data_IF_099326048608
#
_entry.id   IF_099326048608
#
_cell.length_a   1.000
_cell.length_b   1.000
_cell.length_c   1.000
_cell.angle_alpha   90.00
_cell.angle_beta   90.00
_cell.angle_gamma   90.00
#
_symmetry.space_group_name_H-M   'P 1'
#
loop_
_entity.id
_entity.type
_entity.pdbx_description
1 polymer ?
#
# COMPACT_ATOMS: atom_id res chain seq x y z
N UNK A 1 44.14 41.73 26.42
CA UNK A 1 42.89 42.54 26.34
C UNK A 1 42.20 41.37 25.67
N UNK A 2 41.14 40.95 26.94
CA UNK A 2 40.36 39.79 26.46
C UNK A 2 39.04 40.32 26.51
N UNK A 3 38.32 40.28 25.55
CA UNK A 3 36.75 40.70 25.41
C UNK A 3 35.75 39.32 25.46
N UNK A 4 35.22 39.18 26.49
CA UNK A 4 34.45 38.08 26.73
C UNK A 4 33.16 38.49 26.38
N UNK A 5 32.43 37.92 25.23
CA UNK A 5 31.13 37.91 24.72
C UNK A 5 29.61 37.26 25.46
N UNK A 6 29.03 37.78 26.69
CA UNK A 6 27.80 36.88 27.03
C UNK A 6 27.07 36.77 26.34
N UNK A 7 26.32 35.66 26.24
CA UNK A 7 25.45 35.03 25.64
C UNK A 7 24.54 35.19 26.70
N UNK A 8 23.43 35.94 26.37
CA UNK A 8 22.09 36.48 27.15
C UNK A 8 20.99 35.13 26.71
N UNK A 9 20.54 34.50 27.63
CA UNK A 9 19.92 33.75 27.60
C UNK A 9 18.61 34.00 27.55
N UNK A 10 17.47 33.42 26.62
CA UNK A 10 16.08 33.84 27.18
C UNK A 10 15.43 33.16 27.87
N UNK A 11 14.82 33.48 29.13
CA UNK A 11 14.12 32.09 29.47
C UNK A 11 12.45 32.86 28.90
N UNK A 12 11.98 31.67 28.60
CA UNK A 12 10.94 31.35 27.74
C UNK A 12 10.13 30.96 28.76
N UNK A 13 9.58 31.20 30.15
CA UNK A 13 8.48 30.95 30.56
C UNK A 13 7.07 31.80 30.95
N UNK A 14 6.59 31.32 29.56
CA UNK A 14 5.00 32.19 29.28
C UNK A 14 3.96 30.48 29.93
N UNK A 15 3.21 30.36 30.39
CA UNK A 15 2.07 29.42 30.64
C UNK A 15 1.30 29.14 29.84
N UNK A 16 1.16 28.74 28.88
CA UNK A 16 -0.17 28.15 28.02
C UNK A 16 -1.47 27.49 28.53
N UNK A 17 -2.08 28.83 28.54
CA UNK A 17 -3.58 28.25 29.36
C UNK A 17 -3.93 27.60 28.23
N UNK A 18 -4.68 26.57 28.53
CA UNK A 18 -5.67 25.75 27.74
C UNK A 18 -6.29 26.56 27.39
N UNK A 19 -6.46 26.85 25.86
CA UNK A 19 -7.53 27.30 25.32
C UNK A 19 -7.90 26.56 24.11
N UNK A 20 -9.73 26.70 24.00
CA UNK A 20 -10.19 25.57 23.37
C UNK A 20 -9.79 25.20 22.03
N UNK A 21 -9.39 23.70 21.94
CA UNK A 21 -9.20 23.56 20.98
C UNK A 21 -9.78 23.71 19.52
N UNK A 22 -9.26 24.69 18.13
CA UNK A 22 -10.16 25.01 17.03
C UNK A 22 -11.44 24.37 16.73
N UNK A 23 -11.46 22.57 16.88
CA UNK A 23 -12.76 22.39 16.87
C UNK A 23 -13.79 22.20 17.00
N UNK A 24 -14.15 23.51 18.45
CA UNK A 24 -14.77 23.89 19.21
C UNK A 24 -15.84 25.11 18.63
N UNK A 25 -14.56 25.75 17.73
CA UNK A 25 -14.90 27.16 17.12
C UNK A 25 -15.74 26.76 15.29
N UNK A 26 -15.42 25.71 15.09
CA UNK A 26 -16.40 24.99 14.01
C UNK A 26 -17.53 24.20 13.76
N UNK A 27 -18.25 24.43 14.99
CA UNK A 27 -19.31 23.56 15.19
C UNK A 27 -20.16 24.27 15.24
N UNK A 28 -20.58 24.97 14.06
CA UNK A 28 -21.63 25.30 13.16
C UNK A 28 -23.15 24.54 13.54
N UNK A 29 -23.76 24.94 13.76
CA UNK A 29 -25.28 24.58 14.09
C UNK A 29 -25.65 23.34 13.53
N UNK A 30 -25.97 22.18 13.01
CA UNK A 30 -26.39 21.03 12.09
C UNK A 30 -27.37 21.46 11.05
N UNK A 31 -27.71 23.07 11.29
CA UNK A 31 -28.56 23.24 9.73
C UNK A 31 -28.48 24.40 9.21
N UNK A 32 -26.45 24.45 9.15
CA UNK A 32 -26.41 25.64 8.04
C UNK A 32 -25.70 24.61 6.73
N UNK A 33 -26.59 24.97 6.00
CA UNK A 33 -26.78 24.78 4.67
C UNK A 33 -25.16 24.98 3.94
N UNK A 34 -24.43 24.02 3.55
CA UNK A 34 -22.92 24.87 2.95
C UNK A 34 -23.44 25.86 2.25
N UNK A 35 -23.14 26.49 1.82
CA UNK A 35 -23.53 27.99 0.64
C UNK A 35 -22.32 27.15 -0.71
N UNK A 36 -21.65 26.66 -0.32
CA UNK A 36 -20.39 25.99 -1.44
C UNK A 36 -21.02 24.31 -1.89
N UNK A 37 -21.18 24.70 -3.49
CA UNK A 37 -21.59 23.03 -3.95
C UNK A 37 -20.36 22.56 -4.10
N UNK A 38 -20.43 21.20 -3.81
CA UNK A 38 -19.38 20.31 -3.53
C UNK A 38 -19.82 19.18 -4.71
N UNK A 39 -18.90 18.21 -4.66
CA UNK A 39 -19.31 16.83 -6.07
C UNK A 39 -20.04 15.66 -5.20
N UNK A 40 -21.72 15.66 -5.02
CA UNK A 40 -22.23 14.82 -4.90
C UNK A 40 -21.28 13.43 -4.40
N UNK A 41 -20.46 12.81 -5.44
CA UNK A 41 -19.69 11.70 -4.74
C UNK A 41 -19.48 11.71 -3.44
N UNK A 42 -18.93 12.57 -3.06
CA UNK A 42 -18.04 12.63 -1.86
C UNK A 42 -19.06 12.71 -0.59
N UNK A 43 -20.42 12.57 -0.71
CA UNK A 43 -21.23 12.20 0.39
C UNK A 43 -21.22 10.55 0.41
N UNK A 44 -21.25 10.36 -0.60
CA UNK A 44 -21.82 8.56 -0.80
C UNK A 44 -20.04 8.07 -0.23
N UNK A 45 -19.26 8.80 -0.42
CA UNK A 45 -17.99 7.94 -0.56
C UNK A 45 -17.24 7.62 0.80
N UNK A 46 -16.57 6.17 1.82
CA UNK A 46 -16.18 6.02 2.71
C UNK A 46 -14.83 6.96 2.71
N UNK A 47 -14.81 7.76 4.12
CA UNK A 47 -13.24 7.86 4.72
C UNK A 47 -12.23 6.79 3.97
N UNK A 48 -11.52 6.76 3.72
CA UNK A 48 -10.03 5.86 4.06
C UNK A 48 -9.60 5.92 5.38
N UNK A 49 -10.41 4.64 5.89
CA UNK A 49 -9.42 4.56 7.39
C UNK A 49 -7.80 4.21 7.52
N UNK A 50 -6.81 4.88 7.66
CA UNK A 50 -5.60 4.76 7.91
C UNK A 50 -6.17 3.26 9.19
N UNK A 51 -4.10 2.80 9.56
CA UNK A 51 -4.07 1.68 10.57
C UNK A 51 -4.10 2.51 11.82
N UNK A 52 -4.77 2.15 13.03
CA UNK A 52 -4.65 2.78 14.16
C UNK A 52 -3.01 2.81 14.53
N UNK A 53 -2.72 4.05 15.36
CA UNK A 53 -1.01 3.81 15.98
C UNK A 53 -1.45 2.92 16.71
N UNK A 54 0.34 2.33 17.36
CA UNK A 54 0.26 1.49 18.06
C UNK A 54 -0.36 2.13 19.45
N UNK A 55 -1.42 0.77 19.76
CA UNK A 55 -1.66 1.17 21.62
C UNK A 55 -1.69 -0.20 22.12
N UNK A 56 -1.42 -0.24 23.87
CA UNK A 56 -1.88 -1.60 24.88
C UNK A 56 -2.01 -1.10 25.89
N UNK A 57 -2.36 -1.86 26.44
CA UNK A 57 -2.51 -1.45 28.32
C UNK A 57 -0.89 -1.21 28.70
N UNK A 58 -1.36 -0.49 30.14
CA UNK A 58 -0.44 -0.08 30.88
C UNK A 58 0.62 -1.45 30.98
N UNK A 59 1.94 -0.99 31.16
CA UNK A 59 2.81 -2.25 30.93
C UNK A 59 3.26 -3.08 29.75
N UNK A 60 2.47 -2.85 29.09
CA UNK A 60 2.59 -3.80 27.90
C UNK A 60 3.12 -3.30 26.73
N UNK A 61 4.09 -4.16 25.75
CA UNK A 61 5.11 -3.09 24.97
C UNK A 61 3.88 -3.27 23.85
N UNK A 62 3.85 -1.89 22.76
CA UNK A 62 2.65 -1.99 22.24
C UNK A 62 3.00 -2.02 20.41
N UNK A 63 2.50 -3.05 19.69
CA UNK A 63 3.31 -2.96 18.58
C UNK A 63 1.84 -2.86 16.90
N UNK A 64 2.35 -2.14 15.89
CA UNK A 64 1.45 -2.11 15.04
C UNK A 64 1.83 -2.55 14.37
N UNK A 65 0.75 -3.71 13.99
CA UNK A 65 0.28 -4.53 12.83
C UNK A 65 -0.27 -4.61 11.89
N UNK A 66 -0.94 -2.89 11.69
CA UNK A 66 -1.74 -2.63 11.05
C UNK A 66 -2.00 -2.16 9.67
N UNK A 67 -0.58 -2.22 9.61
CA UNK A 67 -0.33 -1.31 7.79
C UNK A 67 0.28 -1.94 6.63
N UNK A 68 0.78 -3.01 6.86
CA UNK A 68 1.98 -3.97 6.28
C UNK A 68 3.11 -3.52 6.33
N UNK A 69 3.75 -2.42 7.35
CA UNK A 69 4.53 -1.76 7.10
C UNK A 69 6.15 -2.53 7.39
N UNK A 70 7.23 -2.45 6.94
CA UNK A 70 8.31 -3.29 7.53
C UNK A 70 8.80 -2.74 8.97
N UNK A 71 8.90 -3.90 9.90
CA UNK A 71 9.48 -3.68 11.08
C UNK A 71 10.83 -3.48 11.24
N UNK A 72 12.03 -3.35 10.10
CA UNK A 72 12.85 -3.08 9.68
C UNK A 72 13.66 -1.54 9.53
N UNK A 73 14.01 -0.83 10.15
CA UNK A 73 14.46 0.74 9.61
C UNK A 73 15.18 0.73 8.62
N UNK A 74 15.65 1.58 7.66
CA UNK A 74 15.80 1.74 6.43
C UNK A 74 17.72 1.49 6.78
N UNK A 75 18.12 0.68 5.53
CA UNK A 75 19.35 0.73 5.64
C UNK A 75 20.72 1.66 5.72
N UNK A 76 21.53 1.31 6.59
CA UNK A 76 22.77 2.41 6.88
C UNK A 76 23.23 3.47 5.62
N UNK A 77 23.23 2.96 4.22
CA UNK A 77 23.39 3.58 3.13
C UNK A 77 22.07 4.48 2.90
N UNK A 78 21.37 4.39 3.11
CA UNK A 78 20.09 4.11 2.55
C UNK A 78 19.85 5.33 3.35
N UNK A 79 19.60 5.76 4.83
CA UNK A 79 19.60 6.94 5.77
C UNK A 79 20.79 7.64 5.48
N UNK A 80 22.28 7.58 5.07
CA UNK A 80 23.70 8.29 4.63
C UNK A 80 22.51 9.12 3.38
N UNK A 81 22.07 8.73 2.62
CA UNK A 81 21.35 9.43 1.14
C UNK A 81 20.79 10.26 1.65
N UNK A 82 19.40 9.93 2.60
CA UNK A 82 18.51 10.68 2.94
C UNK A 82 18.89 11.88 3.46
N UNK A 83 20.06 11.81 4.27
CA UNK A 83 20.87 13.13 5.62
C UNK A 83 21.87 13.90 4.92
N UNK A 84 22.22 13.15 3.63
CA UNK A 84 22.65 14.12 2.69
C UNK A 84 21.62 15.28 1.93
N UNK A 85 20.52 14.34 1.03
CA UNK A 85 19.80 15.21 0.50
C UNK A 85 18.40 16.21 1.55
N UNK A 86 18.39 15.60 3.07
CA UNK A 86 18.04 16.61 3.59
C UNK A 86 18.84 18.12 3.76
N UNK A 87 19.59 18.05 3.21
CA UNK A 87 20.56 19.33 3.50
C UNK A 87 20.18 20.53 2.54
N UNK A 88 19.33 19.71 1.44
CA UNK A 88 18.45 20.44 0.04
C UNK A 88 17.21 20.45 0.04
N UNK A 89 16.45 20.04 0.42
CA UNK A 89 15.22 20.38 0.98
C UNK A 89 14.23 21.64 0.76
N UNK A 90 14.93 22.56 0.73
CA UNK A 90 14.40 24.08 0.36
C UNK A 90 14.29 24.41 -1.22
N UNK A 91 14.69 23.49 -1.64
CA UNK A 91 14.62 23.62 -3.63
C UNK A 91 13.65 21.88 -3.58
N UNK A 92 12.95 22.66 -5.02
CA UNK A 92 12.37 21.53 -5.79
C UNK A 92 12.88 20.55 -6.64
N UNK A 93 12.33 19.34 -5.74
CA UNK A 93 13.29 17.84 -6.42
C UNK A 93 12.71 17.86 -8.22
N UNK A 94 14.08 16.94 -8.82
CA UNK A 94 13.85 16.79 -9.94
C UNK A 94 12.15 16.52 -10.52
N UNK A 95 11.71 17.00 -11.08
CA UNK A 95 9.95 17.14 -11.91
C UNK A 95 10.08 15.65 -12.94
N UNK A 96 11.07 15.35 -13.44
CA UNK A 96 11.03 14.30 -14.33
C UNK A 96 11.81 13.14 -13.68
N UNK A 97 11.86 12.93 -11.96
CA UNK A 97 12.76 11.88 -11.71
C UNK A 97 13.59 11.44 -12.11
N UNK A 98 14.06 11.51 -13.17
CA UNK A 98 15.23 11.19 -14.24
C UNK A 98 16.22 10.47 -13.93
N UNK A 99 17.19 10.74 -12.19
CA UNK A 99 17.97 9.59 -12.17
C UNK A 99 17.20 7.99 -11.41
N UNK A 100 16.29 8.55 -10.28
CA UNK A 100 15.82 7.62 -10.45
C UNK A 100 15.02 6.18 -11.33
N UNK A 101 14.25 7.05 -12.35
CA UNK A 101 13.85 6.66 -13.81
C UNK A 101 14.82 5.68 -14.68
N UNK A 102 15.96 6.50 -14.17
CA UNK A 102 17.15 5.78 -15.07
C UNK A 102 17.82 4.37 -14.23
N UNK A 103 17.64 4.40 -12.85
CA UNK A 103 18.24 3.89 -11.93
C UNK A 103 17.29 2.56 -11.88
N UNK A 104 15.37 2.61 -12.27
CA UNK A 104 14.39 1.51 -12.20
C UNK A 104 14.62 0.87 -13.75
N UNK A 105 14.78 1.71 -14.50
CA UNK A 105 14.71 0.91 -16.12
C UNK A 105 16.10 -0.18 -15.77
N UNK A 106 17.31 0.77 -15.65
CA UNK A 106 18.27 -0.79 -15.38
C UNK A 106 17.78 -1.92 -14.10
N UNK A 107 17.64 -1.79 -12.83
CA UNK A 107 17.03 -2.80 -12.75
C UNK A 107 16.19 -3.96 -12.76
N UNK A 108 15.18 -3.17 -13.97
CA UNK A 108 13.57 -4.11 -14.51
C UNK A 108 13.96 -4.40 -15.61
N UNK A 109 15.25 -4.20 -16.57
CA UNK A 109 15.60 -4.57 -17.90
C UNK A 109 14.50 -3.80 -18.52
N UNK A 110 14.12 -2.73 -18.59
CA UNK A 110 13.06 -1.94 -19.70
C UNK A 110 13.33 -0.25 -20.38
N UNK A 111 12.96 -0.36 -21.02
CA UNK A 111 13.41 1.53 -21.54
C UNK A 111 12.67 2.33 -20.30
N UNK A 112 13.46 3.42 -20.31
CA UNK A 112 13.19 4.34 -19.53
C UNK A 112 11.93 5.34 -19.20
N UNK A 113 11.45 5.53 -20.74
CA UNK A 113 9.92 6.03 -21.26
C UNK A 113 9.01 5.19 -21.00
N UNK A 114 9.13 3.50 -20.33
CA UNK A 114 8.38 2.96 -19.80
C UNK A 114 7.78 2.95 -18.93
N UNK A 115 8.75 3.99 -17.47
CA UNK A 115 8.60 4.09 -16.40
C UNK A 115 7.42 5.60 -16.10
N UNK A 116 6.55 5.07 -15.35
CA UNK A 116 6.24 7.03 -14.17
C UNK A 116 5.92 6.15 -12.73
N UNK A 117 6.38 7.55 -12.26
CA UNK A 117 6.55 7.75 -10.83
C UNK A 117 5.43 8.43 -10.36
N UNK A 118 5.15 7.84 -8.96
CA UNK A 118 4.12 8.81 -8.30
C UNK A 118 4.63 8.46 -6.72
N UNK A 119 3.75 9.73 -5.71
CA UNK A 119 3.62 9.65 -4.12
C UNK A 119 3.61 8.11 -3.53
N UNK A 120 4.17 7.60 -3.97
CA UNK A 120 3.46 5.86 -3.74
C UNK A 120 2.52 5.70 -4.62
N UNK A 121 2.26 4.34 -4.62
CA UNK A 121 1.35 3.25 -5.61
C UNK A 121 0.05 3.73 -5.62
N UNK A 122 0.29 4.10 -4.58
CA UNK A 122 -1.83 4.91 -4.52
C UNK A 122 -1.75 6.03 -5.09
N UNK A 123 -0.75 6.63 -5.57
CA UNK A 123 -0.93 8.01 -6.14
C UNK A 123 -0.41 7.99 -7.96
N UNK A 124 -0.23 6.83 -8.24
CA UNK A 124 0.26 5.90 -9.06
C UNK A 124 -1.33 5.34 -9.95
N UNK A 125 -1.49 4.94 -8.88
CA UNK A 125 -2.79 3.84 -9.20
C UNK A 125 -4.26 5.26 -9.59
N UNK A 126 -4.13 6.33 -8.74
CA UNK A 126 -4.79 7.55 -9.13
C UNK A 126 -4.24 8.06 -10.36
N UNK A 127 -3.30 7.90 -11.21
CA UNK A 127 -2.64 8.64 -12.12
C UNK A 127 -3.07 7.56 -13.26
N UNK A 128 -3.73 6.56 -13.31
CA UNK A 128 -3.75 5.23 -14.27
C UNK A 128 -5.34 5.44 -14.38
N UNK A 129 -6.03 5.85 -13.23
CA UNK A 129 -7.23 6.26 -13.30
C UNK A 129 -8.08 7.19 -14.10
N UNK A 130 -7.13 8.52 -13.46
CA UNK A 130 -7.42 9.29 -14.26
C UNK A 130 -6.89 9.48 -15.51
N UNK A 131 -6.02 8.71 -16.16
CA UNK A 131 -5.68 8.87 -17.53
C UNK A 131 -6.52 7.79 -18.43
N UNK A 132 -7.23 7.08 -17.44
CA UNK A 132 -7.78 5.77 -18.47
C UNK A 132 -9.36 5.87 -19.13
N UNK A 133 -10.07 7.05 -17.29
CA UNK A 133 -11.41 7.05 -17.38
C UNK A 133 -11.89 8.55 -17.41
N UNK A 134 -12.81 8.33 -17.78
CA UNK A 134 -14.01 9.50 -17.93
C UNK A 134 -15.52 9.11 -17.00
N UNK A 135 -15.98 10.35 -16.74
CA UNK A 135 -17.23 10.41 -15.88
C UNK A 135 -18.44 9.01 -16.53
N UNK A 136 -18.03 8.18 -15.40
CA UNK A 136 -18.82 7.10 -15.62
C UNK A 136 -18.70 6.03 -16.17
N UNK A 137 -17.67 6.15 -16.33
CA UNK A 137 -16.93 4.76 -16.63
C UNK A 137 -16.80 3.33 -15.86
N UNK A 138 -16.24 2.56 -16.10
CA UNK A 138 -15.88 1.35 -14.89
C UNK A 138 -15.00 0.44 -14.58
N UNK A 139 -14.73 0.69 -13.29
CA UNK A 139 -13.06 -0.25 -13.10
C UNK A 139 -13.78 -1.19 -12.22
N UNK A 140 -13.36 -2.12 -13.08
CA UNK A 140 -13.58 -3.78 -12.51
C UNK A 140 -12.35 -3.81 -11.25
N UNK A 141 -12.48 -4.73 -10.25
CA UNK A 141 -11.73 -5.47 -9.24
C UNK A 141 -12.38 -6.77 -8.46
N UNK A 142 -11.27 -7.44 -7.99
CA UNK A 142 -11.88 -8.40 -6.72
C UNK A 142 -12.45 -7.52 -5.52
N UNK A 143 -13.19 -8.31 -4.74
CA UNK A 143 -13.61 -7.35 -3.40
C UNK A 143 -13.74 -8.80 -2.70
N UNK A 144 -12.87 -8.62 -1.23
CA UNK A 144 -11.96 -7.50 -0.51
C UNK A 144 -11.25 -7.82 -1.18
N UNK A 145 -10.44 -6.65 -2.04
CA UNK A 145 -8.84 -6.01 -2.18
C UNK A 145 -8.58 -4.87 -1.60
N UNK A 146 -7.33 -4.42 -2.00
CA UNK A 146 -6.98 -2.99 -1.82
C UNK A 146 -8.33 -2.02 -1.06
N UNK A 147 -8.36 -1.24 -0.10
CA UNK A 147 -9.28 -0.33 0.19
C UNK A 147 -9.64 1.02 -0.64
N UNK A 148 -8.14 1.35 -0.88
CA UNK A 148 -8.05 2.72 -1.94
C UNK A 148 -8.88 2.64 -3.27
N UNK A 149 -8.60 1.22 -4.26
CA UNK A 149 -9.39 0.93 -5.32
C UNK A 149 -11.04 1.72 -5.47
N UNK A 150 -11.73 1.43 -4.70
CA UNK A 150 -13.53 2.25 -4.71
C UNK A 150 -13.00 3.60 -4.26
N UNK A 151 -12.54 3.65 -3.67
CA UNK A 151 -11.97 5.35 -3.23
C UNK A 151 -11.63 6.07 -4.49
N UNK A 152 -10.29 5.34 -5.26
CA UNK A 152 -9.54 6.25 -6.67
C UNK A 152 -10.97 6.11 -7.70
N UNK A 153 -11.49 5.36 -7.78
CA UNK A 153 -12.50 4.93 -8.98
C UNK A 153 -13.17 6.23 -8.54
N UNK A 154 -14.06 6.16 -7.56
CA UNK A 154 -15.09 7.20 -7.16
C UNK A 154 -14.34 8.69 -7.60
N UNK A 155 -13.29 9.27 -6.84
CA UNK A 155 -12.92 10.16 -6.87
C UNK A 155 -12.12 10.47 -8.94
N UNK A 156 -11.98 9.96 -9.63
CA UNK A 156 -12.07 10.18 -11.00
C UNK A 156 -13.63 10.07 -11.09
N UNK A 157 -14.84 9.77 -10.81
CA UNK A 157 -15.99 9.68 -11.18
C UNK A 157 -16.71 8.29 -11.86
N UNK A 158 -15.68 7.38 -11.93
CA UNK A 158 -15.90 6.08 -12.39
C UNK A 158 -16.71 5.16 -11.51
N UNK A 159 -17.53 4.19 -11.99
CA UNK A 159 -17.97 3.57 -10.87
C UNK A 159 -16.73 2.15 -10.53
N UNK A 160 -16.73 2.02 -9.65
CA UNK A 160 -16.45 0.51 -9.20
C UNK A 160 -17.14 -1.06 -8.95
N UNK A 161 -16.83 -1.44 -9.92
CA UNK A 161 -17.53 -3.03 -10.03
C UNK A 161 -16.77 -3.82 -9.60
N UNK A 162 -17.51 -4.43 -8.68
CA UNK A 162 -16.93 -5.22 -7.19
C UNK A 162 -17.28 -6.73 -7.57
N UNK A 163 -16.14 -7.77 -7.66
CA UNK A 163 -16.12 -8.85 -7.62
C UNK A 163 -15.80 -10.15 -6.64
N UNK A 164 -17.09 -10.64 -6.21
CA UNK A 164 -16.45 -11.38 -4.99
C UNK A 164 -15.58 -12.65 -5.09
N UNK A 165 -14.29 -12.58 -3.98
CA UNK A 165 -13.70 -13.81 -4.08
C UNK A 165 -14.18 -15.14 -4.10
N UNK A 166 -13.14 -16.09 -4.24
CA UNK A 166 -13.83 -17.52 -4.23
C UNK A 166 -13.46 -17.93 -2.52
N UNK A 167 -13.76 -19.16 -2.52
CA UNK A 167 -13.66 -19.95 -1.00
C UNK A 167 -11.94 -19.14 -0.26
N UNK A 168 -11.49 -19.48 -1.61
CA UNK A 168 -9.91 -19.65 -0.66
C UNK A 168 -9.20 -17.92 -0.56
N UNK A 169 -10.56 -16.75 -1.06
CA UNK A 169 -9.83 -15.97 -0.76
C UNK A 169 -9.12 -15.24 -2.04
N UNK A 170 -9.14 -16.00 -3.01
CA UNK A 170 -8.47 -15.91 -4.50
C UNK A 170 -9.15 -15.08 -5.33
N UNK A 171 -8.67 -14.49 -6.20
CA UNK A 171 -9.57 -13.52 -7.35
C UNK A 171 -10.13 -14.42 -8.64
N UNK A 172 -11.57 -14.44 -8.39
CA UNK A 172 -12.26 -14.97 -9.32
C UNK A 172 -11.61 -14.46 -11.00
N UNK A 173 -11.30 -14.49 -11.57
CA UNK A 173 -10.63 -13.93 -12.65
C UNK A 173 -11.71 -14.64 -14.28
N UNK A 174 -12.79 -15.05 -14.10
CA UNK A 174 -13.44 -15.34 -14.83
C UNK A 174 -14.73 -14.67 -14.59
N UNK A 175 -15.04 -14.10 -13.07
CA UNK A 175 -16.22 -13.57 -12.86
C UNK A 175 -15.63 -12.34 -13.19
N UNK A 176 -14.49 -11.95 -13.14
CA UNK A 176 -14.54 -10.79 -13.31
C UNK A 176 -14.10 -10.22 -14.78
N UNK A 177 -13.75 -11.51 -16.01
CA UNK A 177 -14.10 -10.96 -16.78
C UNK A 177 -15.55 -10.83 -17.24
N UNK A 178 -16.56 -11.42 -16.51
CA UNK A 178 -17.82 -12.03 -17.00
C UNK A 178 -18.62 -10.16 -16.76
N UNK A 179 -17.66 -9.39 -15.74
CA UNK A 179 -18.14 -8.15 -15.06
C UNK A 179 -17.97 -6.95 -16.05
N UNK A 180 -16.80 -7.31 -17.05
CA UNK A 180 -16.24 -6.04 -18.03
C UNK A 180 -17.58 -5.96 -19.16
N UNK A 181 -17.70 -4.34 -19.42
CA UNK A 181 -18.35 -3.96 -20.14
C UNK A 181 -18.25 -2.84 -21.48
N UNK A 182 -18.87 -2.37 -22.05
CA UNK A 182 -18.46 -1.83 -23.18
C UNK A 182 -17.81 0.10 -22.29
N UNK A 183 -18.45 -0.35 -21.43
CA UNK A 183 -17.51 1.27 -20.52
C UNK A 183 -16.34 0.99 -19.31
N UNK A 184 -16.23 -0.44 -19.62
CA UNK A 184 -14.68 -0.85 -18.59
C UNK A 184 -13.81 0.04 -19.17
N UNK A 185 -12.70 -0.01 -18.45
CA UNK A 185 -11.68 0.91 -18.95
C UNK A 185 -10.27 0.60 -17.91
N UNK A 186 -11.02 0.10 -16.80
CA UNK A 186 -9.55 -0.61 -15.86
C UNK A 186 -10.15 -1.36 -15.19
N UNK A 187 -9.54 -2.82 -15.23
CA UNK A 187 -9.26 -3.59 -14.13
C UNK A 187 -7.77 -3.70 -13.98
N UNK A 188 -8.03 -3.82 -12.05
CA UNK A 188 -7.08 -4.12 -11.00
C UNK A 188 -7.22 -5.62 -10.49
N UNK A 189 -5.74 -5.91 -10.93
CA UNK A 189 -5.26 -7.23 -10.58
C UNK A 189 -4.36 -7.07 -9.26
N UNK A 190 -4.65 -7.33 -7.89
CA UNK A 190 -3.96 -6.86 -7.11
C UNK A 190 -3.12 -8.81 -6.48
N UNK A 191 -1.76 -8.62 -6.59
CA UNK A 191 -1.42 -9.82 -6.17
C UNK A 191 -0.09 -9.68 -5.79
N UNK A 192 0.56 -10.22 -4.72
CA UNK A 192 -0.68 -11.14 -3.91
C UNK A 192 -1.28 -9.86 -3.47
N UNK A 193 -2.76 -10.36 -3.20
CA UNK A 193 -3.81 -9.84 -2.48
C UNK A 193 -3.93 -9.17 -1.63
N UNK A 194 -4.26 -8.43 -1.40
CA UNK A 194 -4.51 -7.50 0.30
C UNK A 194 -6.10 -7.35 0.49
N UNK A 195 -6.79 -7.61 1.38
CA UNK A 195 -6.02 -8.00 2.89
C UNK A 195 -5.39 -9.73 3.19
N UNK A 196 -6.23 -10.65 1.88
CA UNK A 196 -6.59 -11.95 1.48
C UNK A 196 -4.98 -12.59 1.75
N UNK A 197 -4.33 -12.09 0.70
CA UNK A 197 -2.82 -12.99 0.73
C UNK A 197 -2.30 -14.05 -0.32
N UNK A 198 -3.01 -14.65 -1.14
CA UNK A 198 -3.17 -15.54 -2.10
C UNK A 198 -2.73 -14.79 -3.51
N UNK A 199 -1.70 -15.14 -4.56
CA UNK A 199 -1.26 -14.50 -5.32
C UNK A 199 -2.53 -15.36 -6.91
N UNK A 200 -2.27 -14.01 -7.70
CA UNK A 200 -2.53 -14.78 -8.68
C UNK A 200 -1.72 -15.65 -9.95
N UNK A 201 -1.79 -17.05 -10.57
CA UNK A 201 -1.09 -17.64 -11.30
C UNK A 201 -0.84 -17.00 -12.64
N UNK A 202 0.38 -17.18 -12.85
CA UNK A 202 0.99 -16.65 -14.77
C UNK A 202 -0.37 -17.37 -15.39
N UNK A 203 -0.49 -18.64 -15.63
CA UNK A 203 -1.29 -19.43 -16.72
C UNK A 203 -2.69 -18.80 -16.61
N UNK A 204 -3.13 -18.21 -15.25
CA UNK A 204 -4.35 -17.90 -15.15
C UNK A 204 -4.86 -16.70 -15.44
N UNK A 205 -3.62 -15.64 -15.43
CA UNK A 205 -3.63 -14.01 -15.78
C UNK A 205 -3.62 -14.45 -17.02
N UNK A 206 -2.73 -14.96 -17.85
CA UNK A 206 -2.70 -15.31 -19.46
C UNK A 206 -3.91 -15.63 -19.89
N UNK A 207 -4.64 -16.55 -19.67
CA UNK A 207 -5.85 -16.81 -19.97
C UNK A 207 -7.18 -16.14 -19.98
N UNK A 208 -6.62 -14.98 -18.99
CA UNK A 208 -7.87 -13.82 -18.59
C UNK A 208 -7.47 -13.08 -19.39
N UNK A 209 -6.13 -12.28 -19.65
CA UNK A 209 -5.66 -11.83 -20.50
C UNK A 209 -6.29 -11.75 -22.16
N UNK A 210 -6.27 -13.48 -22.40
CA UNK A 210 -6.65 -13.47 -23.67
C UNK A 210 -8.09 -13.23 -24.40
N UNK A 211 -8.64 -12.92 -23.39
CA UNK A 211 -10.30 -12.45 -23.59
C UNK A 211 -10.48 -10.82 -23.30
N UNK A 212 -9.63 -10.49 -22.31
CA UNK A 212 -10.01 -9.21 -21.94
C UNK A 212 -9.66 -8.14 -23.54
N UNK A 213 -10.51 -7.41 -24.04
CA UNK A 213 -10.53 -6.55 -25.03
C UNK A 213 -9.08 -5.08 -25.06
N UNK A 214 -8.12 -5.29 -25.77
CA UNK A 214 -7.48 -4.93 -25.96
C UNK A 214 -7.02 -2.96 -25.30
N UNK A 215 -8.36 -2.68 -25.36
CA UNK A 215 -8.56 -1.14 -25.30
C UNK A 215 -8.71 -1.15 -23.38
N UNK A 216 -9.02 -1.90 -22.36
CA UNK A 216 -8.78 -2.29 -21.44
C UNK A 216 -7.89 -2.14 -20.74
N UNK A 217 -7.34 -1.56 -19.79
CA UNK A 217 -6.09 -1.17 -19.23
C UNK A 217 -6.39 -2.24 -17.88
N UNK A 218 -5.10 -3.15 -17.92
CA UNK A 218 -5.10 -3.83 -17.04
C UNK A 218 -3.79 -4.05 -15.74
N UNK A 219 -4.35 -3.22 -14.68
CA UNK A 219 -3.11 -3.07 -13.58
C UNK A 219 -2.81 -4.48 -12.95
N UNK A 220 -1.61 -4.71 -13.07
CA UNK A 220 -1.42 -5.93 -12.15
C UNK A 220 -0.71 -5.21 -10.72
N UNK A 221 -0.93 -5.11 -9.92
CA UNK A 221 -0.33 -4.44 -8.39
C UNK A 221 0.08 -5.16 -7.42
N UNK A 222 1.86 -5.23 -7.80
CA UNK A 222 2.38 -5.98 -6.97
C UNK A 222 3.06 -5.13 -6.27
N UNK A 223 2.01 -4.84 -5.29
CA UNK A 223 2.90 -4.29 -3.92
C UNK A 223 3.63 -4.87 -3.26
N UNK A 224 3.72 -6.14 -3.25
CA UNK A 224 3.92 -7.27 -2.06
C UNK A 224 5.01 -8.22 -3.13
N UNK A 225 5.42 -8.23 -4.02
CA UNK A 225 6.37 -9.07 -5.28
C UNK A 225 7.48 -9.61 -4.63
N UNK A 226 8.14 -8.83 -4.31
CA UNK A 226 9.24 -8.91 -3.11
C UNK A 226 9.25 -10.34 -2.27
N UNK A 227 7.89 -10.44 -1.45
CA UNK A 227 7.78 -11.34 -0.22
C UNK A 227 7.38 -12.79 -0.99
N UNK A 228 6.63 -13.01 -2.34
CA UNK A 228 6.35 -13.52 -3.23
C UNK A 228 7.58 -15.31 -3.45
N UNK A 229 7.07 -16.29 -2.78
CA UNK A 229 7.31 -17.58 -2.87
C UNK A 229 6.82 -18.52 -3.75
N UNK A 230 5.96 -18.12 -4.23
CA UNK A 230 5.13 -19.46 -5.04
C UNK A 230 5.62 -19.06 -6.32
N UNK A 231 6.05 -20.43 -7.25
CA UNK A 231 6.69 -20.53 -7.99
C UNK A 231 5.63 -20.59 -9.29
N UNK A 232 4.82 -20.55 -9.18
CA UNK A 232 3.70 -20.89 -10.39
C UNK A 232 3.10 -18.62 -10.18
N UNK A 233 3.27 -17.64 -9.39
CA UNK A 233 2.88 -16.67 -9.27
C UNK A 233 3.12 -15.79 -10.30
N UNK A 234 2.10 -14.94 -10.93
CA UNK A 234 2.22 -14.49 -12.17
C UNK A 234 3.53 -13.24 -11.66
N UNK A 235 4.11 -12.88 -12.46
CA UNK A 235 5.43 -12.19 -12.86
C UNK A 235 4.59 -10.95 -13.75
N UNK A 236 4.29 -9.73 -13.58
CA UNK A 236 4.22 -8.81 -14.38
C UNK A 236 4.77 -8.09 -15.46
N UNK A 237 5.75 -8.02 -14.89
CA UNK A 237 6.99 -7.91 -16.20
C UNK A 237 6.74 -8.70 -17.54
N UNK A 238 6.91 -10.02 -17.04
CA UNK A 238 6.90 -10.69 -18.14
C UNK A 238 5.72 -10.96 -19.04
N UNK A 239 4.21 -10.72 -17.89
CA UNK A 239 3.11 -10.68 -18.88
C UNK A 239 3.25 -9.16 -19.87
N UNK A 240 3.41 -7.90 -19.07
CA UNK A 240 3.33 -7.19 -19.59
C UNK A 240 4.54 -6.59 -21.01
N UNK A 241 5.91 -7.22 -21.06
CA UNK A 241 6.24 -7.00 -22.08
C UNK A 241 5.98 -8.20 -23.57
N UNK A 242 4.51 -8.41 -23.34
CA UNK A 242 3.60 -8.98 -24.79
C UNK A 242 2.43 -8.31 -24.62
N UNK A 243 1.73 -7.46 -23.27
CA UNK A 243 1.04 -6.96 -23.69
C UNK A 243 0.56 -5.28 -23.25
N UNK A 244 0.14 -4.65 -24.74
CA UNK A 244 0.27 -3.36 -24.45
C UNK A 244 -0.80 -2.68 -23.79
N UNK A 245 -2.09 -3.08 -23.14
CA UNK A 245 -2.57 -2.72 -22.44
C UNK A 245 -2.34 -2.95 -20.40
N UNK A 246 -1.65 -3.72 -20.42
CA UNK A 246 -1.05 -4.33 -19.16
C UNK A 246 -0.18 -3.07 -18.51
N UNK A 247 -0.27 -2.73 -17.30
CA UNK A 247 0.55 -2.19 -16.56
C UNK A 247 0.74 -2.71 -15.38
N UNK A 248 2.48 -2.73 -14.98
CA UNK A 248 2.46 -3.45 -13.81
C UNK A 248 2.98 -2.30 -12.49
N UNK A 249 2.45 -2.18 -11.26
CA UNK A 249 2.01 -1.24 -10.55
C UNK A 249 2.45 -1.62 -9.39
N UNK A 250 4.09 -0.82 -8.78
CA UNK A 250 4.87 -1.54 -7.46
C UNK A 250 5.26 -0.15 -6.47
N UNK A 251 5.89 -0.47 -5.41
CA UNK A 251 5.90 0.47 -4.55
C UNK A 251 7.11 0.22 -3.45
N UNK A 252 7.68 1.23 -2.92
CA UNK A 252 9.04 0.99 -2.18
C UNK A 252 8.51 1.19 -0.60
N UNK A 253 7.00 1.36 -0.53
CA UNK A 253 6.08 1.34 0.98
C UNK A 253 6.03 0.06 1.87
N UNK A 254 6.63 -0.92 0.96
CA UNK A 254 6.84 -2.65 1.59
C UNK A 254 7.56 -3.06 1.95
N UNK A 255 8.66 -3.69 1.03
CA UNK A 255 9.88 -4.41 1.11
C UNK A 255 10.78 -3.84 1.41
N UNK A 256 10.93 -2.44 0.96
CA UNK A 256 11.90 -1.45 0.68
C UNK A 256 11.80 -0.47 2.15
N UNK A 257 10.92 -0.47 2.97
CA UNK A 257 10.84 0.38 4.08
C UNK A 257 10.79 1.31 4.29
N UNK A 258 9.88 2.39 3.11
CA UNK A 258 10.23 3.64 2.87
C UNK A 258 9.00 4.18 2.64
N UNK A 259 7.74 3.25 3.48
CA UNK A 259 6.75 3.99 3.66
C UNK A 259 6.14 5.59 3.41
N UNK A 260 7.11 6.29 5.11
CA UNK A 260 7.00 7.55 5.26
C UNK A 260 7.44 8.58 3.83
N UNK A 261 8.27 7.59 3.13
CA UNK A 261 8.78 8.48 2.02
C UNK A 261 7.80 8.99 0.57
N UNK A 262 7.05 7.74 0.91
CA UNK A 262 6.32 8.26 -0.29
C UNK A 262 6.28 7.93 -1.96
N UNK A 263 7.37 6.84 -2.17
CA UNK A 263 7.51 6.55 -3.56
C UNK A 263 6.99 5.05 -4.21
N UNK A 264 6.46 5.48 -5.48
CA UNK A 264 5.68 3.77 -5.91
C UNK A 264 6.13 4.24 -7.90
N UNK A 265 5.82 3.45 -8.01
CA UNK A 265 6.12 3.52 -9.61
C UNK A 265 5.38 2.61 -10.33
N UNK A 266 5.06 3.05 -11.77
CA UNK A 266 4.29 1.96 -13.09
C UNK A 266 5.28 1.92 -13.85
N UNK A 267 5.62 0.55 -14.88
CA UNK A 267 5.84 0.36 -16.00
C UNK A 267 5.23 -0.22 -16.70
N UNK A 268 4.58 0.43 -17.78
CA UNK A 268 3.66 0.58 -18.81
C UNK A 268 4.30 1.36 -20.46
N UNK A 269 3.76 -0.01 -21.71
CA UNK A 269 4.12 0.81 -22.74
C UNK A 269 4.26 2.26 -22.73
N UNK A 270 5.14 2.84 -23.94
CA UNK A 270 5.10 4.00 -23.96
C UNK A 270 4.34 5.00 -23.60
N UNK A 271 3.18 4.87 -24.72
CA UNK A 271 1.56 5.66 -24.78
C UNK A 271 0.90 6.11 -23.32
N UNK A 272 0.86 4.81 -23.04
CA UNK A 272 0.39 4.59 -21.69
C UNK A 272 1.17 5.27 -20.39
N UNK A 273 2.49 5.03 -20.45
CA UNK A 273 3.47 5.30 -19.87
C UNK A 273 3.46 7.30 -19.61
N UNK A 274 3.55 7.93 -20.82
CA UNK A 274 3.21 9.04 -20.84
C UNK A 274 2.03 9.81 -21.23
N UNK A 275 0.95 9.35 -21.05
CA UNK A 275 -0.50 9.74 -19.88
C UNK A 275 -0.64 9.75 -18.75
N UNK A 276 0.11 8.39 -17.92
CA UNK A 276 0.44 8.56 -16.77
C UNK A 276 1.18 9.70 -16.54
N UNK A 277 2.20 10.03 -16.63
CA UNK A 277 3.02 11.34 -16.47
C UNK A 277 2.69 12.47 -16.83
N UNK A 278 1.82 12.31 -17.53
CA UNK A 278 0.71 13.99 -17.44
C UNK A 278 -0.62 13.88 -16.58
N UNK A 279 -0.52 12.77 -15.88
CA UNK A 279 -1.74 12.72 -14.90
C UNK A 279 -1.48 12.72 -13.37
N UNK A 280 0.00 13.15 -12.94
CA UNK A 280 0.99 12.67 -12.26
C UNK A 280 1.14 14.37 -11.67
N UNK A 281 1.05 14.50 -10.03
CA UNK A 281 0.97 15.60 -9.69
C UNK A 281 2.46 16.28 -9.63
N UNK A 282 2.42 17.77 -10.21
CA UNK A 282 3.94 18.21 -10.52
C UNK A 282 4.56 18.40 -9.29
N UNK A 283 5.95 18.28 -8.77
CA UNK A 283 7.32 17.65 -8.26
C UNK A 283 6.30 16.79 -7.16
N UNK A 284 5.98 16.00 -7.64
CA UNK A 284 5.21 15.57 -6.14
C UNK A 284 6.19 13.76 -5.45
N UNK A 285 7.08 13.52 -6.26
CA UNK A 285 8.17 12.43 -5.66
C UNK A 285 9.08 13.71 -5.07
N UNK A 286 9.28 13.80 -4.32
CA UNK A 286 10.44 14.26 -3.41
C UNK A 286 11.97 14.17 -3.85
N UNK A 287 12.84 14.82 -2.87
CA UNK A 287 14.13 14.61 -3.91
C UNK A 287 14.82 13.81 -2.81
N UNK A 288 14.13 13.57 -1.05
CA UNK A 288 14.91 12.75 0.01
C UNK A 288 14.07 11.09 -0.61
N UNK A 289 12.81 11.18 -1.12
CA UNK A 289 12.24 10.04 -1.93
C UNK A 289 12.97 9.31 -2.96
N UNK A 290 13.54 9.96 -3.50
CA UNK A 290 14.01 9.89 -4.92
C UNK A 290 15.73 9.34 -5.03
N UNK A 291 16.26 10.14 -3.73
CA UNK A 291 17.85 9.58 -3.38
C UNK A 291 17.72 8.24 -2.49
N UNK A 292 16.45 7.41 -1.73
CA UNK A 292 16.43 7.01 -0.75
C UNK A 292 16.09 5.20 -1.40
N UNK A 293 15.00 5.80 -2.64
CA UNK A 293 15.06 4.74 -3.58
C UNK A 293 16.14 4.40 -4.57
N UNK A 294 16.79 4.84 -4.61
CA UNK A 294 18.05 4.85 -5.88
C UNK A 294 19.05 3.60 -4.68
N UNK A 295 19.68 4.67 -3.67
CA UNK A 295 20.37 3.84 -2.77
C UNK A 295 19.57 2.12 -1.89
N UNK A 296 18.32 2.36 -1.91
CA UNK A 296 17.64 1.07 -1.60
C UNK A 296 18.00 -0.12 -2.89
N UNK A 297 18.00 0.33 -4.06
CA UNK A 297 17.99 -0.40 -5.27
C UNK A 297 19.44 -0.81 -5.31
N UNK A 298 20.17 0.11 -5.11
CA UNK A 298 22.17 -0.15 -4.83
C UNK A 298 22.55 -0.90 -3.90
N UNK A 299 21.71 -0.98 -2.72
CA UNK A 299 21.94 -2.25 -1.58
C UNK A 299 20.74 -3.51 -1.25
N UNK A 300 20.32 -3.72 -2.97
CA UNK A 300 19.29 -4.49 -3.45
C UNK A 300 19.38 -6.20 -2.26
N UNK A 301 20.62 -6.64 -2.54
CA UNK A 301 21.40 -7.70 -1.42
C UNK A 301 20.96 -7.74 0.35
N UNK A 302 20.93 -6.26 0.33
CA UNK A 302 21.09 -6.49 1.88
C UNK A 302 19.90 -6.00 2.05
N UNK A 303 18.95 -5.68 1.16
CA UNK A 303 17.06 -5.58 1.08
C UNK A 303 16.78 -6.87 1.09
N UNK A 304 17.29 -7.19 0.24
CA UNK A 304 16.73 -9.20 0.02
C UNK A 304 16.96 -9.78 1.36
N UNK A 305 18.23 -9.91 1.75
CA UNK A 305 18.55 -10.61 3.17
C UNK A 305 17.60 -10.24 3.90
N UNK A 306 17.10 -9.45 4.74
CA UNK A 306 15.84 -8.77 5.47
C UNK A 306 14.44 -9.28 4.31
N UNK A 307 14.02 -9.09 3.53
CA UNK A 307 12.99 -10.16 2.74
C UNK A 307 12.77 -11.10 3.13
N UNK A 308 13.95 -12.00 3.07
CA UNK A 308 14.25 -13.65 3.25
C UNK A 308 13.80 -13.91 4.75
N UNK A 309 14.52 -13.12 5.33
CA UNK A 309 14.16 -13.10 7.50
C UNK A 309 12.91 -12.76 7.47
N UNK A 310 12.01 -11.97 6.57
CA UNK A 310 10.71 -11.72 7.15
C UNK A 310 9.79 -12.89 6.21
N UNK A 311 10.25 -13.46 5.34
CA UNK A 311 9.53 -14.54 4.78
C UNK A 311 9.99 -15.83 5.60
N UNK A 312 10.93 -16.04 5.97
CA UNK A 312 10.89 -17.43 7.21
C UNK A 312 10.27 -16.81 8.61
N UNK A 313 9.72 -15.40 8.80
CA UNK A 313 9.64 -15.08 10.03
C UNK A 313 7.59 -15.52 9.63
N UNK A 314 7.32 -15.10 8.78
CA UNK A 314 5.62 -15.44 7.98
C UNK A 314 5.23 -17.15 8.02
N UNK A 315 6.57 -17.61 7.23
CA UNK A 315 6.49 -19.21 6.95
C UNK A 315 6.48 -19.47 8.50
N UNK A 316 7.22 -19.31 9.52
CA UNK A 316 6.95 -19.58 11.11
C UNK A 316 5.64 -19.68 12.22
N UNK A 317 5.16 -18.19 11.65
CA UNK A 317 4.10 -18.03 12.22
C UNK A 317 2.68 -18.63 11.12
N UNK A 318 2.63 -18.92 10.16
CA UNK A 318 1.85 -19.73 8.99
C UNK A 318 1.96 -21.15 9.98
N UNK A 319 2.87 -21.60 10.11
CA UNK A 319 3.42 -22.82 10.48
C UNK A 319 2.58 -23.10 12.10
N UNK A 320 3.14 -22.09 12.59
CA UNK A 320 2.51 -22.23 14.44
C UNK A 320 1.06 -22.64 14.42
N UNK A 321 0.25 -21.12 13.61
CA UNK A 321 -1.28 -21.46 13.73
C UNK A 321 -1.71 -22.61 13.04
N UNK A 322 -1.39 -23.09 12.30
CA UNK A 322 -1.87 -24.42 11.58
C UNK A 322 -1.87 -26.12 12.84
N UNK A 323 -0.39 -25.38 13.06
CA UNK A 323 -0.71 -26.55 14.23
C UNK A 323 -1.08 -26.26 15.55
N UNK A 324 -2.25 -25.10 15.55
CA UNK A 324 -2.85 -24.68 16.60
C UNK A 324 -4.23 -24.92 15.94
N UNK A 325 -4.44 -25.32 14.69
CA UNK A 325 -5.58 -26.01 13.83
C UNK A 325 -6.16 -25.06 13.14
N UNK A 326 -5.61 -23.74 12.73
CA UNK A 326 -6.06 -22.63 12.36
C UNK A 326 -6.18 -22.88 10.94
N UNK A 327 -7.34 -22.49 9.78
CA UNK A 327 -7.36 -22.93 8.75
C UNK A 327 -7.35 -21.68 7.78
N UNK A 328 -6.21 -20.76 7.50
CA UNK A 328 -5.80 -19.74 6.75
C UNK A 328 -5.72 -19.86 5.34
N UNK A 329 -5.95 -18.57 4.37
CA UNK A 329 -5.89 -18.31 3.42
C UNK A 329 -4.16 -18.59 3.41
N UNK A 330 -3.65 -18.82 2.16
CA UNK A 330 -2.12 -19.01 1.79
C UNK A 330 -1.50 -17.40 1.58
N UNK A 331 -0.80 -17.38 2.44
CA UNK A 331 0.01 -15.50 1.86
C UNK A 331 1.23 -15.42 1.25
N UNK A 332 1.39 -15.07 0.23
CA UNK A 332 2.70 -14.33 -0.62
C UNK A 332 3.11 -13.25 -0.35
N UNK A 333 2.48 -12.30 1.02
CA UNK A 333 2.85 -10.77 1.61
C UNK A 333 3.40 -10.89 2.39
N UNK A 334 3.72 -9.66 3.04
CA UNK A 334 4.28 -9.79 4.84
C UNK A 334 3.22 -9.20 5.84
N UNK A 335 2.29 -10.31 5.56
CA UNK A 335 0.81 -10.23 6.64
C UNK A 335 0.11 -12.00 6.35
N UNK A 336 -0.68 -11.98 7.30
CA UNK A 336 -1.59 -13.21 7.28
C UNK A 336 -3.23 -12.71 7.49
N UNK A 337 -4.20 -13.32 6.92
CA UNK A 337 -5.65 -12.89 6.64
C UNK A 337 -6.33 -13.99 7.73
N UNK A 338 -6.96 -13.36 8.76
CA UNK A 338 -8.11 -14.76 9.32
C UNK A 338 -9.59 -14.18 8.87
N UNK A 339 -10.20 -14.59 8.82
CA UNK A 339 -11.42 -14.97 7.61
C UNK A 339 -12.24 -15.07 9.15
N UNK A 340 -12.67 -14.11 10.15
CA UNK A 340 -12.95 -14.75 11.35
C UNK A 340 -14.52 -14.34 10.91
N UNK A 341 -15.33 -13.56 9.73
CA UNK A 341 -16.77 -13.28 9.80
C UNK A 341 -16.72 -12.42 10.85
N UNK A 342 -18.66 -12.60 11.59
CA UNK A 342 -18.38 -12.16 13.53
C UNK A 342 -17.24 -12.05 14.30
N UNK A 343 -16.68 -12.54 14.55
CA UNK A 343 -15.83 -12.52 15.46
C UNK A 343 -14.69 -12.09 15.30
N UNK A 344 -14.53 -11.51 14.00
CA UNK A 344 -13.37 -10.08 13.87
C UNK A 344 -13.22 -9.50 14.70
N UNK A 345 -14.12 -8.35 15.37
CA UNK A 345 -14.27 -7.78 16.11
C UNK A 345 -13.48 -8.25 17.82
N UNK A 346 -14.21 -9.58 17.95
CA UNK A 346 -13.55 -9.91 19.25
C UNK A 346 -11.74 -10.51 19.23
N UNK A 347 -11.70 -11.17 18.08
CA UNK A 347 -10.25 -10.95 17.60
C UNK A 347 -9.45 -10.03 17.73
N UNK A 348 -9.89 -9.02 16.91
CA UNK A 348 -9.23 -7.39 17.33
C UNK A 348 -9.07 -6.65 18.19
N UNK A 349 -9.84 -7.16 19.82
CA UNK A 349 -10.09 -6.56 20.88
C UNK A 349 -9.04 -7.91 21.62
N UNK A 350 -8.80 -9.02 21.49
CA UNK A 350 -8.17 -9.79 22.13
C UNK A 350 -6.33 -9.38 21.68
N UNK A 351 -6.40 -9.11 20.76
CA UNK A 351 -4.77 -8.54 19.99
C UNK A 351 -4.50 -7.05 20.34
N UNK A 352 -5.47 -6.47 20.71
CA UNK A 352 -5.31 -4.52 21.66
C UNK A 352 -5.03 -5.10 23.22
N UNK A 353 -5.29 -6.04 23.71
CA UNK A 353 -5.39 -6.96 25.18
C UNK A 353 -4.07 -6.92 25.19
N UNK A 354 -3.36 -7.66 24.16
CA UNK A 354 -2.05 -8.43 24.32
C UNK A 354 -0.88 -7.14 23.20
N UNK A 355 -1.54 -5.72 23.43
CA UNK A 355 -0.51 -4.49 23.01
C UNK A 355 -0.35 -4.63 21.38
N UNK A 356 -1.00 -5.10 20.52
CA UNK A 356 -0.96 -5.92 19.09
C UNK A 356 -2.08 -5.29 18.01
N UNK A 357 -1.86 -3.55 17.80
CA UNK A 357 -2.57 -3.19 16.74
C UNK A 357 -2.75 -3.80 15.53
N UNK A 358 -4.15 -5.00 15.13
CA UNK A 358 -3.97 -5.21 14.12
C UNK A 358 -5.15 -4.83 12.95
N UNK A 359 -5.69 -5.09 12.20
CA UNK A 359 -6.46 -4.38 10.82
C UNK A 359 -7.84 -5.11 10.60
N UNK A 360 -8.87 -4.70 11.17
CA UNK A 360 -9.60 -5.32 11.04
C UNK A 360 -10.99 -4.35 9.63
N UNK A 361 -11.49 -5.56 9.14
CA UNK A 361 -11.79 -5.53 7.81
C UNK A 361 -13.60 -5.46 8.22
N UNK A 362 -14.59 -5.31 8.76
CA UNK A 362 -15.67 -5.05 9.09
C UNK A 362 -16.01 -6.85 9.91
N UNK A 363 -16.59 -7.49 9.26
CA UNK A 363 -17.05 -8.95 9.55
C UNK A 363 -16.21 -9.86 8.26
N UNK A 364 -15.21 -9.11 7.65
CA UNK A 364 -14.91 -9.78 6.62
C UNK A 364 -13.65 -10.88 7.00
N UNK A 365 -13.26 -10.03 8.20
CA UNK A 365 -11.73 -10.18 8.76
C UNK A 365 -10.84 -10.14 9.72
N UNK A 366 -9.81 -9.87 9.90
CA UNK A 366 -8.70 -9.63 10.50
C UNK A 366 -7.36 -10.08 9.84
N UNK A 367 -6.73 -8.73 9.47
CA UNK A 367 -5.09 -8.76 8.42
C UNK A 367 -4.46 -8.62 9.84
N UNK A 368 -3.24 -9.14 9.83
CA UNK A 368 -2.35 -8.67 10.83
C UNK A 368 -0.33 -9.12 10.25
N UNK A 369 0.05 -7.74 10.19
CA UNK A 369 1.40 -8.14 9.50
C UNK A 369 2.28 -8.59 10.53
N UNK A 370 3.24 -9.32 9.54
CA UNK A 370 4.39 -9.83 10.03
C UNK A 370 5.47 -8.70 10.27
N UNK A 371 5.72 -8.53 11.79
CA UNK A 371 6.52 -7.67 12.06
C UNK A 371 7.27 -8.07 13.10
N UNK A 372 7.62 -7.10 14.48
CA UNK A 372 9.16 -8.04 15.10
C UNK A 372 8.86 -9.32 15.51
N UNK A 373 9.60 -10.03 15.98
CA UNK A 373 9.37 -11.57 16.28
C UNK A 373 8.84 -11.59 17.27
N UNK A 374 8.70 -10.84 18.52
CA UNK A 374 8.39 -10.67 19.66
C UNK A 374 6.56 -10.52 19.16
N UNK A 375 6.33 -9.79 18.41
CA UNK A 375 5.21 -9.45 18.47
C UNK A 375 4.49 -10.57 17.31
N UNK A 376 4.94 -11.30 16.71
CA UNK A 376 4.28 -12.43 16.07
C UNK A 376 4.43 -13.56 17.10
N UNK A 377 5.65 -13.93 17.67
CA UNK A 377 5.11 -14.78 18.92
C UNK A 377 4.11 -14.38 19.55
N UNK A 378 3.69 -13.05 19.93
CA UNK A 378 2.78 -12.72 20.86
C UNK A 378 1.22 -12.67 19.93
N UNK A 379 1.42 -12.75 18.61
CA UNK A 379 0.15 -13.35 17.94
C UNK A 379 -0.47 -14.76 17.74
N UNK A 380 0.91 -15.69 18.02
CA UNK A 380 0.42 -17.19 18.07
C UNK A 380 0.29 -17.52 18.95
N UNK A 381 0.59 -16.87 20.26
CA UNK A 381 -0.19 -17.06 21.66
C UNK A 381 -2.28 -16.36 21.64
N UNK A 382 -2.15 -15.16 21.42
CA UNK A 382 -3.25 -15.00 21.35
C UNK A 382 -3.87 -15.33 20.42
N UNK A 383 -3.87 -15.85 19.43
CA UNK A 383 -4.88 -17.27 18.41
C UNK A 383 -4.77 -18.41 18.95
N UNK A 384 -4.10 -18.44 19.87
CA UNK A 384 -4.12 -20.10 21.13
C UNK A 384 -5.13 -19.89 21.59
N UNK A 385 -5.05 -18.97 22.47
CA UNK A 385 -6.41 -18.70 23.92
C UNK A 385 -7.56 -18.52 22.46
N UNK A 386 -7.39 -17.83 21.82
CA UNK A 386 -8.75 -17.75 20.81
C UNK A 386 -9.42 -18.74 20.49
N UNK A 387 -8.62 -19.40 20.02
CA UNK A 387 -9.17 -21.27 18.99
C UNK A 387 -9.19 -20.93 18.00
N UNK A 388 -8.86 -21.70 17.23
CA UNK A 388 -9.09 -22.09 15.55
C UNK A 388 -10.54 -22.19 15.78
N UNK A 389 -10.53 -21.97 14.57
CA UNK A 389 -11.99 -22.01 14.14
C UNK A 389 -12.45 -22.57 12.34
#
# INVERSE_FOLDING_TARGET
MSESTEHAGVSVGESVTEDATPQEAYAGSPDSATPVRLRGVLAQMPDYKPGKPAAAPAGVTAYKLSSNENPYGPLPSVLAAIDDAAATVNRYPDMAVTALTARLARALDVPAECIATGTGSVAVLTQIVNAACDAGDEVVFAWRSFEAYPIVTQLAGAKPVMVGLDEQARHRLDAMFAAITDRTRVVLVCTPNNPTGPCVHQAELEAFLDKVPSDVVVVVDEAYVEFVRDPDAVRGLDVWRHRPNVVVLRTFSKAYGLAGLRVGYAVAHPPVAAALRKTATPFGVNSVAQVAAIASLDAFDELNARVESLVAERDRVVQALADQGWTLPRSDANFVWFPLGAESSAFSAACADAGLTVRQYGDDGVRVTIGETEANSRLVEVAARFGAR
#
